data_IF_754387351836
#
_entry.id   IF_754387351836
#
_cell.length_a   1.000
_cell.length_b   1.000
_cell.length_c   1.000
_cell.angle_alpha   90.00
_cell.angle_beta   90.00
_cell.angle_gamma   90.00
#
_symmetry.space_group_name_H-M   'P 1'
#
loop_
_entity.id
_entity.type
_entity.pdbx_description
1 polymer ?
#
# COMPACT_ATOMS: atom_id res chain seq x y z
N UNK A 1 -13.15 12.06 16.47
CA UNK A 1 -13.67 11.46 16.06
C UNK A 1 -13.33 9.84 15.40
N UNK A 2 -12.40 10.10 14.74
CA UNK A 2 -11.17 8.36 14.23
C UNK A 2 -11.01 7.60 15.63
N UNK A 3 -10.79 7.64 16.60
CA UNK A 3 -10.35 7.09 17.64
C UNK A 3 -11.64 5.93 18.07
N UNK A 4 -12.80 6.87 17.98
CA UNK A 4 -14.54 5.93 18.43
C UNK A 4 -14.35 5.02 17.41
N UNK A 5 -14.34 5.49 15.88
CA UNK A 5 -14.62 4.35 14.98
C UNK A 5 -13.97 3.35 14.89
N UNK A 6 -12.46 3.50 15.38
CA UNK A 6 -11.34 2.49 15.59
C UNK A 6 -12.23 1.49 16.81
N UNK A 7 -12.27 1.95 17.62
CA UNK A 7 -12.66 1.25 18.69
C UNK A 7 -13.81 0.29 18.64
N UNK A 8 -14.89 0.33 17.82
CA UNK A 8 -15.97 0.14 17.32
C UNK A 8 -16.13 -1.13 16.54
N UNK A 9 -14.78 -1.25 15.77
CA UNK A 9 -14.21 -1.80 15.17
C UNK A 9 -14.48 -3.73 15.59
N UNK A 10 -14.71 -4.45 14.98
CA UNK A 10 -14.30 -5.73 15.83
C UNK A 10 -12.20 -5.94 15.36
N UNK A 11 -11.92 -7.16 16.47
CA UNK A 11 -10.67 -6.96 16.44
C UNK A 11 -9.49 -7.96 15.26
N UNK A 12 -10.54 -8.37 14.38
CA UNK A 12 -9.95 -9.37 13.49
C UNK A 12 -10.27 -7.80 12.31
N UNK A 13 -10.94 -7.03 12.27
CA UNK A 13 -10.90 -6.13 11.06
C UNK A 13 -9.61 -5.20 11.43
N UNK A 14 -9.93 -4.56 12.91
CA UNK A 14 -8.35 -3.76 13.02
C UNK A 14 -6.84 -4.26 12.78
N UNK A 15 -7.50 -6.02 13.12
CA UNK A 15 -5.84 -6.24 12.33
C UNK A 15 -5.50 -6.38 11.02
N UNK A 16 -6.68 -6.47 10.14
CA UNK A 16 -6.88 -6.57 8.95
C UNK A 16 -5.76 -5.11 8.16
N UNK A 17 -6.44 -4.47 8.82
CA UNK A 17 -6.46 -2.85 8.74
C UNK A 17 -5.03 -2.29 9.26
N UNK A 18 -4.76 -2.93 10.14
CA UNK A 18 -3.29 -2.70 10.50
C UNK A 18 -2.01 -3.28 9.15
N UNK A 19 -2.32 -4.25 8.87
CA UNK A 19 -1.39 -5.28 8.34
C UNK A 19 -1.28 -4.33 6.44
N UNK A 20 -2.78 -4.00 6.07
CA UNK A 20 -2.92 -3.05 4.75
C UNK A 20 -2.14 -2.30 5.05
N UNK A 21 -2.55 -1.41 5.77
CA UNK A 21 -1.58 -0.40 5.89
C UNK A 21 0.07 -0.28 5.97
N UNK A 22 0.22 -1.04 6.94
CA UNK A 22 1.71 -1.37 6.93
C UNK A 22 2.26 -1.68 5.41
N UNK A 23 1.56 -2.73 4.91
CA UNK A 23 1.70 -2.97 3.46
C UNK A 23 2.00 -2.07 2.21
N UNK A 24 0.67 -1.36 2.48
CA UNK A 24 0.29 -0.08 1.48
C UNK A 24 1.93 0.76 1.72
N UNK A 25 2.14 1.49 3.05
CA UNK A 25 3.44 2.25 3.41
C UNK A 25 4.80 1.54 2.48
N UNK A 26 4.94 0.21 3.11
CA UNK A 26 5.76 -0.53 2.13
C UNK A 26 6.11 0.06 0.73
N UNK A 27 4.52 -0.57 0.42
CA UNK A 27 4.70 -0.41 -1.93
C UNK A 27 5.03 0.78 -2.07
N UNK A 28 3.89 1.59 -1.38
CA UNK A 28 4.32 2.72 -1.85
C UNK A 28 5.45 3.58 -1.44
N UNK A 29 6.48 3.03 -0.80
CA UNK A 29 7.96 3.73 -0.13
C UNK A 29 8.51 3.22 -1.32
N UNK A 30 8.46 1.24 -2.18
CA UNK A 30 9.36 1.25 -2.58
C UNK A 30 8.99 1.79 -4.62
N UNK A 31 8.00 2.40 -4.26
CA UNK A 31 7.56 2.91 -5.68
C UNK A 31 7.93 4.24 -5.82
N UNK A 32 7.88 4.78 -4.95
CA UNK A 32 8.61 6.38 -4.84
C UNK A 32 10.02 6.55 -4.97
N UNK A 33 10.85 5.63 -4.30
CA UNK A 33 12.17 4.81 -4.65
C UNK A 33 12.35 4.74 -6.09
N UNK A 34 11.43 3.89 -6.34
CA UNK A 34 12.24 3.46 -7.73
C UNK A 34 11.70 4.69 -8.77
N UNK A 35 11.00 5.58 -8.73
CA UNK A 35 10.58 6.67 -9.63
C UNK A 35 11.57 7.75 -9.74
N UNK A 36 12.03 8.00 -8.35
CA UNK A 36 13.57 8.77 -7.90
C UNK A 36 14.62 8.30 -8.36
N UNK A 37 14.83 7.02 -8.35
CA UNK A 37 16.06 6.48 -8.71
C UNK A 37 15.81 6.52 -10.57
N UNK A 38 14.85 7.01 -11.00
CA UNK A 38 14.50 6.46 -12.86
C UNK A 38 14.57 4.55 -12.82
N UNK A 39 14.26 4.23 -11.89
CA UNK A 39 14.78 2.48 -12.39
C UNK A 39 13.90 2.24 -13.90
N UNK A 40 14.73 1.55 -14.70
CA UNK A 40 13.88 1.31 -15.55
C UNK A 40 13.86 2.41 -16.53
N UNK A 41 13.95 3.96 -16.37
CA UNK A 41 13.24 4.44 -17.07
C UNK A 41 11.80 5.27 -16.45
N UNK A 42 10.98 4.66 -15.31
CA UNK A 42 9.77 4.98 -15.13
C UNK A 42 9.46 6.13 -14.61
N UNK A 43 10.76 7.12 -13.66
CA UNK A 43 10.41 8.40 -13.52
C UNK A 43 10.37 9.24 -14.45
N UNK A 44 11.21 9.36 -15.65
CA UNK A 44 10.77 9.75 -16.99
C UNK A 44 9.75 9.43 -17.93
N UNK A 45 9.25 8.17 -17.88
CA UNK A 45 8.19 7.62 -18.56
C UNK A 45 6.63 8.79 -17.50
N UNK A 46 6.98 8.72 -16.35
CA UNK A 46 6.30 9.27 -15.90
C UNK A 46 5.72 10.61 -16.19
N UNK A 47 7.08 11.30 -15.60
CA UNK A 47 7.22 12.63 -16.09
C UNK A 47 6.65 12.84 -17.61
N UNK A 48 6.60 12.37 -18.67
CA UNK A 48 5.74 12.52 -20.19
C UNK A 48 4.35 12.55 -19.75
N UNK A 49 3.57 11.80 -18.78
CA UNK A 49 2.09 11.85 -18.45
C UNK A 49 1.91 13.82 -17.95
N UNK A 50 1.52 14.76 -18.18
CA UNK A 50 1.08 15.73 -18.35
C UNK A 50 -0.05 15.85 -17.10
N UNK A 51 -1.18 14.79 -17.16
CA UNK A 51 -2.53 14.43 -16.42
C UNK A 51 -2.05 14.35 -15.01
N UNK A 52 -0.99 13.37 -14.59
CA UNK A 52 -0.26 13.22 -13.37
C UNK A 52 -1.42 11.41 -12.84
N UNK A 53 -2.35 11.10 -14.30
CA UNK A 53 -3.38 10.02 -14.06
C UNK A 53 -2.27 8.54 -14.19
N UNK A 54 -1.04 9.13 -14.91
CA UNK A 54 -0.23 7.53 -14.56
C UNK A 54 0.05 7.00 -13.54
N UNK A 55 0.66 8.46 -12.86
CA UNK A 55 1.50 8.54 -11.61
C UNK A 55 0.57 7.68 -10.38
N UNK A 56 -0.64 8.56 -10.40
CA UNK A 56 -2.09 8.16 -9.91
C UNK A 56 -2.70 6.77 -9.60
N UNK A 57 -2.84 5.87 -10.90
CA UNK A 57 -2.91 4.85 -10.86
C UNK A 57 -1.83 4.02 -10.50
N UNK A 58 -0.90 4.00 -11.31
CA UNK A 58 0.54 2.80 -10.72
C UNK A 58 0.74 2.92 -8.79
N UNK A 59 0.76 4.23 -8.50
CA UNK A 59 0.94 4.16 -6.99
C UNK A 59 -0.56 3.69 -6.06
N UNK A 60 -1.54 3.91 -6.57
CA UNK A 60 -3.14 3.78 -6.08
C UNK A 60 -2.68 1.96 -6.24
N UNK A 61 -2.55 1.25 -7.58
CA UNK A 61 -2.16 -0.38 -7.72
C UNK A 61 -1.73 -0.92 -6.58
N UNK A 62 -0.35 -0.07 -6.64
CA UNK A 62 1.03 -0.71 -6.06
C UNK A 62 0.75 -0.81 -4.65
N UNK A 63 -0.16 0.38 -3.99
CA UNK A 63 -0.59 0.62 -3.06
C UNK A 63 -1.27 -0.42 -2.41
N UNK A 64 -2.43 -0.40 -2.86
CA UNK A 64 -3.85 -1.97 -2.94
C UNK A 64 -2.43 -3.55 -2.86
N UNK A 65 -2.55 -3.44 -3.86
CA UNK A 65 -1.59 -4.76 -4.18
C UNK A 65 -0.72 -5.16 -2.77
N UNK A 66 0.20 -4.35 -2.95
CA UNK A 66 1.24 -4.42 -1.31
C UNK A 66 0.12 -4.77 -0.23
N UNK A 67 -0.56 -3.60 0.57
CA UNK A 67 -1.89 -3.59 1.07
C UNK A 67 -2.37 -5.35 1.44
N UNK A 68 -2.98 -5.61 0.44
CA UNK A 68 -3.30 -7.20 0.10
C UNK A 68 -2.54 -8.55 0.37
N UNK A 69 -1.43 -8.18 -0.20
CA UNK A 69 -0.49 -9.60 0.22
C UNK A 69 -0.26 -9.45 1.63
N UNK A 70 0.66 -8.33 2.32
CA UNK A 70 0.30 -8.33 3.72
C UNK A 70 -0.84 -8.56 4.51
N UNK A 71 -1.90 -8.48 4.23
CA UNK A 71 -3.11 -8.83 5.02
C UNK A 71 -3.13 -10.42 4.81
N UNK A 72 -2.86 -10.82 3.54
CA UNK A 72 -2.92 -11.70 2.96
C UNK A 72 -2.46 -12.57 3.88
N UNK A 73 -0.60 -12.24 4.15
CA UNK A 73 0.05 -13.11 4.88
C UNK A 73 -0.25 -13.48 6.62
N UNK A 74 -0.23 -12.12 6.82
CA UNK A 74 -1.07 -12.35 8.21
C UNK A 74 -2.23 -12.46 8.48
N UNK A 75 -3.17 -12.50 7.83
CA UNK A 75 -4.38 -13.71 8.07
C UNK A 75 -3.91 -15.33 8.08
N UNK A 76 -2.80 -15.66 7.11
CA UNK A 76 -2.67 -17.37 6.61
C UNK A 76 -1.70 -17.46 8.18
N UNK A 77 -1.15 -16.68 8.77
CA UNK A 77 -0.35 -16.37 9.78
C UNK A 77 -0.86 -16.54 10.96
N UNK A 78 -2.13 -16.01 11.19
CA UNK A 78 -2.61 -16.63 12.74
C UNK A 78 -2.74 -17.97 12.83
N UNK A 79 -2.47 -18.01 13.97
CA UNK A 79 -2.21 -19.38 14.97
C UNK A 79 -0.75 -20.15 14.50
N UNK A 80 0.02 -19.50 13.91
CA UNK A 80 1.51 -20.32 13.40
C UNK A 80 2.01 -19.51 14.82
N UNK A 81 2.08 -20.14 15.86
CA UNK A 81 3.40 -20.21 17.22
C UNK A 81 4.47 -21.04 17.05
#
# INVERSE_FOLDING_TARGET
MIRRVWMSLPILIRFMLRHVANGMAIGCSALLIAIWTDFAGLGAMLARDASGLATFLLFFQTAMTFGAVSMGIAVMSLGED
#
